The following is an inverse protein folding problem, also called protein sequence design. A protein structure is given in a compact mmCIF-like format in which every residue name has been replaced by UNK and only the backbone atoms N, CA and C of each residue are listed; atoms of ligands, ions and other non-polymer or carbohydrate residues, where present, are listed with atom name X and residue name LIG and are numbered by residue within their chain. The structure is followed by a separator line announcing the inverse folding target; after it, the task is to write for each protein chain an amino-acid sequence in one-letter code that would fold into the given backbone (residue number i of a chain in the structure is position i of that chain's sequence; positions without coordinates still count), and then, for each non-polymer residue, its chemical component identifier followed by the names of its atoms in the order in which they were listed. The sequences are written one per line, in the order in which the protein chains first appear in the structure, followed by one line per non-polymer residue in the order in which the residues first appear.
data_IF_851207365593
#
_entry.id   IF_851207365593
#
_cell.length_a   1.000
_cell.length_b   1.000
_cell.length_c   1.000
_cell.angle_alpha   90.00
_cell.angle_beta   90.00
_cell.angle_gamma   90.00
#
_symmetry.space_group_name_H-M   'P 1'
#
loop_
_entity.id
_entity.type
_entity.pdbx_description
1 polymer ?
#
# COMPACT_ATOMS: atom_id res chain seq x y z
N UNK A 1 1.76 1.61 21.22
CA UNK A 1 2.24 3.10 20.77
C UNK A 1 2.57 3.61 21.55
N UNK A 2 3.76 4.47 21.21
CA UNK A 2 4.61 5.83 21.21
C UNK A 2 3.81 7.07 21.35
N UNK A 3 4.27 7.50 22.72
CA UNK A 3 3.56 9.04 22.55
C UNK A 3 4.99 9.78 22.61
N UNK A 4 5.53 10.89 22.00
CA UNK A 4 6.41 11.75 21.69
C UNK A 4 6.08 13.53 21.52
N UNK A 5 6.48 13.78 22.15
CA UNK A 5 6.62 15.52 22.12
C UNK A 5 7.70 16.07 21.46
N UNK A 6 7.44 16.83 20.47
CA UNK A 6 7.92 17.61 19.57
C UNK A 6 7.98 18.96 19.34
N UNK A 7 8.48 19.84 19.21
CA UNK A 7 8.33 21.09 18.54
C UNK A 7 7.79 21.38 17.23
N UNK A 8 6.53 21.90 17.41
CA UNK A 8 5.82 22.77 15.85
C UNK A 8 7.26 23.17 15.14
N UNK A 9 7.33 22.77 13.71
CA UNK A 9 8.39 23.50 12.95
C UNK A 9 9.51 22.48 12.93
N UNK A 10 9.88 21.24 13.76
CA UNK A 10 11.22 20.50 13.73
C UNK A 10 10.85 19.88 12.46
N UNK A 11 12.35 19.73 11.90
CA UNK A 11 12.20 19.19 10.47
C UNK A 11 12.01 17.34 10.75
N UNK A 12 11.61 16.89 9.74
CA UNK A 12 11.06 15.21 10.12
C UNK A 12 12.50 14.64 10.30
N UNK A 13 13.54 14.84 9.38
CA UNK A 13 14.90 14.09 9.62
C UNK A 13 15.07 13.91 11.18
N UNK A 14 15.38 15.62 12.14
CA UNK A 14 15.48 15.40 13.38
C UNK A 14 14.57 14.39 14.04
N UNK A 15 13.14 14.66 13.59
CA UNK A 15 12.08 13.89 14.63
C UNK A 15 12.13 12.32 14.18
N UNK A 16 12.84 11.94 13.07
CA UNK A 16 13.09 10.85 12.77
C UNK A 16 14.15 10.23 13.84
N UNK A 17 15.20 11.02 14.51
CA UNK A 17 16.63 10.44 15.39
C UNK A 17 15.68 10.47 16.75
N UNK A 18 15.24 11.65 16.77
CA UNK A 18 14.66 11.20 18.31
C UNK A 18 13.76 9.49 18.31
N UNK A 19 12.27 9.75 17.52
CA UNK A 19 12.35 8.45 17.99
C UNK A 19 12.76 7.14 17.65
N UNK A 20 14.11 7.42 17.10
CA UNK A 20 15.05 6.44 17.04
C UNK A 20 15.75 6.23 18.53
N UNK A 21 16.06 7.03 18.90
CA UNK A 21 15.86 6.94 20.79
C UNK A 21 14.78 7.25 21.67
N UNK A 22 14.15 7.53 21.60
CA UNK A 22 12.68 6.81 22.19
C UNK A 22 12.07 5.77 22.21
N UNK A 23 12.28 5.26 20.99
CA UNK A 23 12.25 3.85 20.60
C UNK A 23 13.20 3.02 21.61
N UNK A 24 14.35 3.26 21.73
CA UNK A 24 15.04 2.40 22.20
C UNK A 24 14.93 2.09 23.72
N UNK A 25 14.58 3.45 23.87
CA UNK A 25 14.96 3.98 25.86
C UNK A 25 13.28 3.19 26.30
N UNK A 26 12.36 3.42 25.28
CA UNK A 26 10.48 2.27 25.76
C UNK A 26 11.04 0.67 25.49
N UNK A 27 11.86 0.34 25.16
CA UNK A 27 12.23 -1.15 24.86
C UNK A 27 11.34 -1.40 23.11
N UNK A 28 11.47 -0.82 22.50
CA UNK A 28 10.06 -1.26 21.30
C UNK A 28 11.03 -2.11 20.62
N UNK A 29 10.74 -2.98 20.53
CA UNK A 29 11.27 -4.71 19.70
C UNK A 29 11.05 -3.83 18.24
N UNK A 30 11.75 -3.01 17.54
CA UNK A 30 12.30 -2.59 16.25
C UNK A 30 13.62 -1.74 15.88
N UNK A 31 13.70 -2.24 14.91
CA UNK A 31 15.04 -1.67 14.08
C UNK A 31 14.75 -1.01 13.06
N UNK A 32 14.94 0.55 13.96
CA UNK A 32 14.80 1.59 12.96
C UNK A 32 16.40 2.58 12.92
N UNK A 33 16.50 2.65 11.38
CA UNK A 33 17.93 3.00 11.06
C UNK A 33 17.24 4.48 10.07
N UNK A 34 17.94 5.59 10.22
CA UNK A 34 17.49 6.89 10.03
C UNK A 34 17.10 6.58 8.52
N UNK A 35 18.16 6.69 7.71
CA UNK A 35 17.59 6.66 6.40
C UNK A 35 16.72 5.82 5.83
N UNK A 36 16.60 4.30 6.32
CA UNK A 36 15.64 3.23 6.40
C UNK A 36 14.35 3.27 7.13
N UNK A 37 14.20 4.62 7.32
CA UNK A 37 12.65 4.50 7.84
C UNK A 37 11.82 5.42 7.37
N UNK A 38 10.74 5.82 7.38
CA UNK A 38 9.80 7.01 6.68
C UNK A 38 8.51 7.29 8.10
N UNK A 39 8.05 8.46 7.95
CA UNK A 39 6.72 9.08 8.87
C UNK A 39 5.67 8.61 7.73
N UNK A 40 4.94 8.36 7.84
CA UNK A 40 3.29 8.63 7.53
C UNK A 40 2.18 9.23 8.39
N UNK A 41 1.13 10.40 7.91
CA UNK A 41 -0.04 10.40 8.14
C UNK A 41 -0.92 9.31 8.79
N UNK A 42 -1.18 8.94 9.99
CA UNK A 42 -2.00 7.89 10.17
C UNK A 42 -3.87 8.55 10.02
N UNK A 43 -4.35 7.97 9.02
CA UNK A 43 -5.79 8.20 8.60
C UNK A 43 -6.47 7.09 9.09
N UNK A 44 -6.84 7.14 10.60
CA UNK A 44 -7.24 5.76 11.08
C UNK A 44 -6.41 4.40 11.00
N UNK A 45 -6.58 3.53 9.72
CA UNK A 45 -5.90 2.22 9.72
C UNK A 45 -5.31 2.56 8.40
N UNK A 46 -5.21 3.91 7.70
CA UNK A 46 -5.16 3.78 6.58
C UNK A 46 -3.72 4.77 6.45
N UNK A 47 -2.82 3.83 5.77
CA UNK A 47 -1.23 4.66 5.71
C UNK A 47 -1.69 6.11 4.73
N UNK A 48 -1.29 7.00 5.69
CA UNK A 48 -1.85 8.22 4.50
C UNK A 48 -0.30 8.74 3.80
N UNK A 49 0.13 10.18 3.44
CA UNK A 49 1.05 11.12 2.80
C UNK A 49 2.60 10.50 3.55
N UNK A 50 3.01 10.09 2.94
CA UNK A 50 4.63 10.22 3.69
C UNK A 50 5.24 11.60 4.02
N UNK A 51 5.85 11.33 4.74
CA UNK A 51 6.47 12.68 5.11
C UNK A 51 8.38 12.87 5.08
N UNK A 52 9.08 13.59 3.94
CA UNK A 52 9.99 13.65 3.72
C UNK A 52 10.91 14.29 4.20
N UNK A 53 12.39 14.23 4.46
CA UNK A 53 13.09 14.46 5.94
C UNK A 53 12.97 16.53 5.87
N UNK A 54 13.18 16.76 4.99
CA UNK A 54 13.13 18.40 4.59
C UNK A 54 11.87 19.21 5.20
N UNK A 55 10.83 18.47 4.81
CA UNK A 55 9.27 18.94 5.71
C UNK A 55 9.40 19.03 7.15
N UNK A 56 8.38 19.68 7.64
CA UNK A 56 8.23 20.07 9.08
C UNK A 56 7.21 18.77 9.49
N UNK A 57 7.33 19.21 11.06
CA UNK A 57 6.51 18.01 11.78
C UNK A 57 5.28 19.59 12.19
N UNK A 58 3.61 19.35 12.16
CA UNK A 58 2.85 20.00 12.41
C UNK A 58 2.40 19.12 13.81
N UNK A 59 2.21 19.62 14.90
CA UNK A 59 1.74 19.55 16.06
C UNK A 59 0.47 18.78 16.04
N UNK A 60 0.22 17.63 16.92
CA UNK A 60 -1.13 16.64 17.24
C UNK A 60 -1.83 15.68 15.77
N UNK A 61 -0.66 15.42 15.41
CA UNK A 61 -1.12 14.21 14.19
C UNK A 61 -0.27 12.84 14.86
N UNK A 62 -1.41 11.82 14.30
CA UNK A 62 -1.11 10.23 14.71
C UNK A 62 -0.22 10.05 13.51
N UNK A 63 0.71 9.21 13.89
CA UNK A 63 1.88 8.73 12.22
C UNK A 63 2.40 7.76 12.60
N UNK A 64 2.61 6.71 11.49
CA UNK A 64 3.20 5.49 11.57
C UNK A 64 4.79 5.64 11.11
N UNK A 65 5.48 4.85 11.88
CA UNK A 65 6.82 4.85 11.89
C UNK A 65 7.20 3.14 11.25
N UNK A 66 7.43 3.72 9.94
CA UNK A 66 7.36 2.45 8.88
C UNK A 66 8.59 2.23 8.73
N UNK A 67 9.87 0.89 8.96
CA UNK A 67 11.19 0.55 8.66
C UNK A 67 10.78 -0.06 6.95
N UNK A 68 11.80 0.17 6.45
CA UNK A 68 12.16 0.01 4.90
C UNK A 68 13.63 -0.83 4.48
N UNK A 69 12.48 -1.62 3.54
CA UNK A 69 14.22 -2.70 3.63
C UNK A 69 15.33 -1.76 2.59
N UNK A 70 15.18 -0.67 2.10
CA UNK A 70 16.46 0.40 1.49
C UNK A 70 16.16 2.05 2.04
N UNK A 71 16.66 2.54 0.99
CA UNK A 71 16.39 4.43 1.28
C UNK A 71 15.05 4.49 0.49
N UNK A 72 14.52 5.32 0.71
CA UNK A 72 13.58 6.30 0.64
C UNK A 72 13.77 6.22 -0.96
N UNK A 73 12.81 6.13 -1.93
CA UNK A 73 12.77 6.78 -3.04
C UNK A 73 11.80 7.63 -3.55
N UNK A 74 11.04 8.02 -2.81
CA UNK A 74 9.99 9.38 -2.82
C UNK A 74 10.17 10.79 -2.89
N UNK A 75 9.85 11.43 -3.60
CA UNK A 75 10.20 12.65 -3.72
C UNK A 75 9.00 13.21 -3.58
N UNK A 76 8.59 14.75 -3.47
CA UNK A 76 7.75 15.68 -3.16
C UNK A 76 6.58 15.26 -4.06
N UNK A 77 6.60 15.71 -5.31
CA UNK A 77 5.64 15.32 -6.30
C UNK A 77 4.93 13.90 -6.83
N UNK A 78 6.14 13.11 -6.21
CA UNK A 78 5.61 11.77 -6.35
C UNK A 78 4.41 11.20 -5.28
N UNK A 79 3.73 9.89 -6.12
CA UNK A 79 2.75 8.78 -5.49
C UNK A 79 3.42 7.65 -4.71
N UNK A 80 3.33 7.12 -4.06
CA UNK A 80 3.55 5.99 -3.76
C UNK A 80 2.54 5.17 -3.78
N UNK A 81 1.58 4.41 -4.38
CA UNK A 81 0.77 3.44 -4.22
C UNK A 81 1.30 1.80 -4.11
N UNK A 82 0.22 1.26 -3.31
CA UNK A 82 0.02 -0.21 -3.16
C UNK A 82 0.04 -0.76 -4.09
N UNK A 83 0.57 -2.18 -4.75
CA UNK A 83 0.17 -2.82 -5.79
C UNK A 83 -0.15 -4.53 -5.48
N UNK A 84 -1.31 -5.26 -6.03
CA UNK A 84 -1.15 -6.55 -5.68
C UNK A 84 -1.38 -7.36 -6.90
N UNK A 85 -0.81 -8.02 -7.50
CA UNK A 85 -1.18 -8.85 -8.65
C UNK A 85 -1.86 -10.20 -7.93
N UNK A 86 -2.73 -9.69 -9.04
CA UNK A 86 -4.09 -11.32 -9.35
C UNK A 86 -3.31 -12.18 -10.17
N UNK A 87 -3.93 -13.53 -9.56
CA UNK A 87 -3.00 -14.50 -10.71
C UNK A 87 -4.42 -15.43 -10.84
N UNK A 88 -5.46 -15.00 -11.71
CA UNK A 88 -6.21 -15.20 -12.30
C UNK A 88 -6.24 -17.04 -12.32
N UNK A 89 -5.03 -17.54 -12.66
CA UNK A 89 -4.72 -19.35 -13.39
C UNK A 89 -4.28 -20.02 -11.80
N UNK A 90 -4.23 -19.30 -11.02
CA UNK A 90 -3.75 -19.85 -9.47
C UNK A 90 -5.14 -19.75 -8.28
N UNK A 91 -6.18 -18.39 -9.21
CA UNK A 91 -7.02 -17.69 -7.78
C UNK A 91 -6.73 -17.42 -7.00
N UNK A 92 -5.18 -16.92 -6.95
CA UNK A 92 -4.51 -16.17 -5.56
C UNK A 92 -3.81 -15.06 -5.84
N UNK A 93 -3.36 -14.41 -4.86
CA UNK A 93 -3.08 -12.86 -5.50
C UNK A 93 -1.22 -12.78 -5.09
N UNK A 94 -0.18 -12.01 -5.51
CA UNK A 94 0.98 -11.88 -4.76
C UNK A 94 1.36 -11.03 -4.10
N UNK A 95 2.34 -11.36 -2.77
CA UNK A 95 2.36 -10.35 -2.23
C UNK A 95 2.43 -9.02 -2.55
N UNK A 96 1.98 -7.87 -1.38
CA UNK A 96 1.46 -6.11 -1.92
C UNK A 96 3.30 -5.99 -2.15
N UNK A 97 3.24 -5.05 -3.16
CA UNK A 97 4.83 -4.43 -3.15
C UNK A 97 4.26 -2.93 -3.68
N UNK A 98 5.02 -2.33 -3.93
CA UNK A 98 5.09 -1.15 -3.82
C UNK A 98 5.91 -0.33 -5.28
N UNK A 99 5.08 0.56 -5.54
CA UNK A 99 5.32 1.65 -6.92
C UNK A 99 5.27 2.68 -6.56
N UNK A 100 6.58 3.85 -6.90
CA UNK A 100 6.53 5.28 -7.25
C UNK A 100 6.38 5.78 -8.59
N UNK A 101 4.56 6.44 -8.25
CA UNK A 101 4.35 6.91 -9.46
C UNK A 101 4.98 8.55 -9.86
N UNK A 102 5.20 8.73 -11.18
CA UNK A 102 6.07 10.28 -11.18
C UNK A 102 4.98 11.55 -11.28
N UNK A 103 3.92 11.30 -11.99
CA UNK A 103 2.65 12.14 -12.14
C UNK A 103 1.59 11.99 -10.98
N UNK A 104 1.59 13.45 -10.54
CA UNK A 104 0.55 13.50 -9.61
C UNK A 104 -1.25 12.99 -9.93
N UNK A 105 -1.27 13.42 -11.27
CA UNK A 105 -2.94 12.92 -11.54
C UNK A 105 -2.72 11.38 -12.03
N UNK A 106 -1.97 11.04 -11.64
CA UNK A 106 -1.75 9.11 -11.49
C UNK A 106 -2.37 8.72 -13.26
N UNK A 107 -1.87 9.28 -13.86
CA UNK A 107 -1.71 9.14 -15.66
C UNK A 107 -1.61 7.25 -15.77
N UNK A 108 -2.63 6.36 -16.34
CA UNK A 108 -3.02 5.39 -16.35
C UNK A 108 -1.69 4.79 -17.46
N UNK A 109 -0.43 5.58 -18.19
CA UNK A 109 0.57 5.65 -18.80
C UNK A 109 1.28 5.08 -17.93
N UNK A 110 1.94 5.66 -16.68
CA UNK A 110 2.90 5.82 -16.24
C UNK A 110 2.47 4.61 -14.66
N UNK A 111 1.38 4.21 -14.65
CA UNK A 111 0.87 3.23 -13.90
C UNK A 111 0.61 1.66 -14.40
N UNK A 112 0.75 1.25 -15.94
CA UNK A 112 0.87 0.62 -16.74
C UNK A 112 2.71 0.21 -16.81
N UNK A 113 3.00 1.53 -17.22
CA UNK A 113 4.33 0.60 -17.63
C UNK A 113 5.68 0.71 -15.94
N UNK A 114 5.08 1.26 -15.01
CA UNK A 114 5.44 0.59 -13.84
C UNK A 114 5.21 -0.49 -13.63
N UNK A 115 3.54 -0.89 -13.93
CA UNK A 115 3.59 -2.29 -13.09
C UNK A 115 3.82 -3.38 -14.74
N UNK A 116 3.89 -2.83 -15.63
CA UNK A 116 5.08 -3.27 -16.61
C UNK A 116 6.70 -4.03 -16.26
N UNK A 117 6.98 -2.98 -15.65
CA UNK A 117 8.70 -3.29 -15.14
C UNK A 117 8.47 -3.63 -14.14
N UNK A 118 7.87 -4.15 -13.44
CA UNK A 118 7.51 -5.04 -12.21
C UNK A 118 7.35 -6.43 -12.28
N UNK A 119 6.73 -6.46 -13.62
CA UNK A 119 5.71 -7.60 -13.67
C UNK A 119 6.64 -8.98 -14.76
N UNK A 120 7.26 -7.93 -15.79
CA UNK A 120 7.71 -8.50 -16.99
C UNK A 120 6.55 -8.66 -17.72
N UNK A 121 4.96 -8.38 -17.33
CA UNK A 121 3.86 -8.25 -18.96
C UNK A 121 3.89 -7.25 -19.29
N UNK A 122 3.86 -7.48 -20.58
CA UNK A 122 3.85 -6.06 -21.15
C UNK A 122 3.01 -5.32 -21.16
N UNK A 123 2.94 -3.80 -21.85
CA UNK A 123 1.66 -2.69 -21.25
C UNK A 123 0.42 -3.07 -22.01
N UNK A 124 0.77 -4.11 -23.14
CA UNK A 124 -0.62 -4.31 -23.61
C UNK A 124 -1.88 -4.78 -22.82
N UNK A 125 -0.52 -6.30 -22.45
CA UNK A 125 -1.33 -6.91 -21.64
C UNK A 125 -1.90 -6.72 -20.34
N UNK A 126 -1.40 -5.83 -20.00
CA UNK A 126 -1.78 -5.49 -18.24
C UNK A 126 -3.43 -5.21 -18.35
N UNK A 127 -4.10 -5.04 -17.39
CA UNK A 127 -5.37 -4.73 -16.85
C UNK A 127 -5.40 -4.29 -15.21
N UNK A 128 -5.96 -3.37 -14.42
CA UNK A 128 -5.72 -2.87 -13.67
C UNK A 128 -6.76 -2.24 -13.02
N UNK A 129 -7.13 -2.07 -11.81
CA UNK A 129 -8.37 -1.25 -11.15
C UNK A 129 -8.37 -0.10 -10.59
N UNK A 130 -8.96 0.50 -10.30
CA UNK A 130 -8.90 1.62 -9.47
C UNK A 130 -8.67 1.63 -7.96
N UNK A 131 -7.52 2.89 -7.81
CA UNK A 131 -7.27 2.75 -6.34
C UNK A 131 -8.31 2.47 -5.01
N UNK A 132 -8.43 1.43 -4.07
CA UNK A 132 -8.97 0.87 -2.86
C UNK A 132 -8.19 1.51 -1.58
N UNK A 133 -9.08 1.58 -0.61
CA UNK A 133 -8.39 1.95 0.45
C UNK A 133 -7.84 0.99 1.11
N UNK A 134 -6.90 0.74 1.65
CA UNK A 134 -6.22 -0.20 2.00
C UNK A 134 -6.39 -0.20 4.07
N UNK A 135 -6.99 -1.28 4.84
CA UNK A 135 -6.71 -2.32 4.27
C UNK A 135 -7.61 -3.00 3.10
N UNK A 136 -7.21 -4.02 2.24
CA UNK A 136 -7.85 -4.46 1.52
C UNK A 136 -8.79 -5.71 1.68
N UNK A 137 -10.32 -5.68 2.12
CA UNK A 137 -11.42 -6.65 2.06
C UNK A 137 -12.07 -7.53 1.18
N UNK A 138 -11.52 -7.43 0.04
CA UNK A 138 -11.88 -8.61 -1.38
C UNK A 138 -11.62 -9.73 -1.36
N UNK A 139 -12.16 -10.78 -1.25
CA UNK A 139 -11.97 -12.07 -1.16
C UNK A 139 -11.45 -12.64 -2.51
N UNK A 140 -10.19 -13.17 -2.77
CA UNK A 140 -9.92 -13.70 -3.73
C UNK A 140 -10.86 -14.40 -4.93
N UNK A 141 -11.87 -15.06 -4.24
CA UNK A 141 -13.30 -15.31 -4.99
C UNK A 141 -13.90 -14.35 -6.20
N UNK A 142 -14.05 -12.87 -5.39
CA UNK A 142 -14.70 -12.41 -5.89
C UNK A 142 -14.60 -10.38 -6.64
N UNK A 143 -12.34 -11.30 -6.77
CA UNK A 143 -11.77 -10.29 -7.39
C UNK A 143 -11.89 -10.02 -8.46
N UNK A 144 -12.57 -10.77 -9.86
CA UNK A 144 -12.40 -10.74 -10.97
C UNK A 144 -14.72 -10.28 -11.14
N UNK A 145 -15.33 -10.68 -10.30
CA UNK A 145 -16.32 -10.11 -10.45
C UNK A 145 -16.92 -9.14 -9.95
N UNK A 146 -15.86 -8.72 -8.87
CA UNK A 146 -16.74 -7.63 -8.30
C UNK A 146 -15.90 -5.90 -8.59
N UNK A 147 -14.55 -6.27 -9.02
CA UNK A 147 -13.46 -5.16 -9.52
C UNK A 147 -13.80 -4.65 -11.35
N UNK A 148 -14.13 -3.54 -11.33
CA UNK A 148 -14.14 -3.09 -12.57
C UNK A 148 -12.22 -2.78 -12.85
N UNK A 149 -12.22 -3.19 -14.24
CA UNK A 149 -10.68 -3.50 -15.25
C UNK A 149 -10.74 -2.66 -16.00
N UNK A 150 -9.74 -2.01 -15.98
CA UNK A 150 -9.37 -0.69 -17.15
C UNK A 150 -8.33 -1.41 -17.58
N UNK A 151 -7.51 -0.35 -19.01
CA UNK A 151 -6.97 -0.59 -19.88
C UNK A 151 -6.72 0.07 -20.60
N UNK A 152 -5.21 1.02 -20.82
CA UNK A 152 -4.44 1.80 -21.47
C UNK A 152 -5.49 2.64 -22.39
N UNK A 153 -6.45 2.39 -22.87
CA UNK A 153 -7.41 3.29 -24.05
C UNK A 153 -8.27 4.56 -23.15
N UNK A 154 -8.53 3.97 -21.78
CA UNK A 154 -9.51 5.25 -21.20
C UNK A 154 -8.59 6.08 -20.62
N UNK A 155 -8.96 7.38 -21.17
CA UNK A 155 -8.55 8.54 -20.45
C UNK A 155 -8.51 9.18 -19.24
N UNK A 156 -9.57 8.29 -18.38
CA UNK A 156 -9.69 8.16 -16.95
C UNK A 156 -8.35 9.36 -16.25
N UNK A 157 -8.53 10.26 -15.31
CA UNK A 157 -7.47 10.26 -14.01
C UNK A 157 -7.87 9.21 -13.33
N UNK A 158 -7.23 8.27 -12.52
CA UNK A 158 -7.31 7.41 -11.74
C UNK A 158 -7.38 8.13 -10.28
N UNK A 159 -6.95 9.26 -9.97
CA UNK A 159 -7.09 10.16 -8.64
C UNK A 159 -6.10 9.07 -7.31
N UNK A 160 -5.09 8.88 -7.74
CA UNK A 160 -4.40 7.83 -7.05
C UNK A 160 -4.05 8.93 -6.00
N UNK A 161 -4.37 8.22 -4.54
CA UNK A 161 -3.58 9.09 -3.25
C UNK A 161 -2.76 8.13 -2.75
N UNK A 162 -1.49 8.95 -2.20
CA UNK A 162 -0.14 8.14 -1.13
C UNK A 162 -1.44 7.09 -0.44
N UNK A 163 -0.87 5.51 -0.29
CA UNK A 163 -1.04 4.82 0.54
C UNK A 163 -2.46 3.47 -0.47
N UNK A 164 -2.96 4.19 -1.61
CA UNK A 164 -3.79 3.22 -2.13
C UNK A 164 -3.36 2.09 -2.62
N UNK A 165 -4.28 1.44 -2.91
CA UNK A 165 -4.19 0.00 -3.24
C UNK A 165 -4.65 -0.61 -4.46
N UNK A 166 -3.92 -1.01 -5.43
CA UNK A 166 -4.16 -1.36 -7.06
C UNK A 166 -4.21 -3.22 -7.25
N UNK A 167 -4.84 -3.56 -7.63
CA UNK A 167 -5.03 -4.87 -8.31
C UNK A 167 -4.49 -4.86 -9.65
N UNK A 168 -3.52 -5.58 -10.32
CA UNK A 168 -3.58 -5.46 -11.83
C UNK A 168 -3.41 -7.21 -11.73
N UNK A 169 -3.72 -7.71 -13.53
CA UNK A 169 -3.55 -9.14 -13.65
C UNK A 169 -2.98 -8.86 -14.93
N UNK A 170 -2.68 -10.18 -15.68
CA UNK A 170 -1.96 -10.31 -16.86
C UNK A 170 -3.61 -10.99 -17.25
N UNK A 171 -3.87 -9.80 -18.51
CA UNK A 171 -5.04 -10.89 -18.93
C UNK A 171 -5.52 -11.68 -19.92
N UNK A 172 -3.90 -12.49 -20.48
CA UNK A 172 -3.99 -13.60 -21.00
C UNK A 172 -4.06 -14.21 -20.14
N UNK A 173 -4.19 -14.64 -18.80
CA UNK A 173 -4.41 -15.26 -17.67
C UNK A 173 -5.63 -15.84 -17.92
N UNK A 174 -5.93 -17.35 -17.91
CA UNK A 174 -7.50 -18.14 -18.19
C UNK A 174 -7.75 -18.06 -16.33
N UNK A 175 -8.64 -18.04 -15.50
CA UNK A 175 -9.23 -18.07 -14.69
C UNK A 175 -9.25 -19.82 -14.02
N UNK A 176 -8.62 -20.38 -13.39
CA UNK A 176 -8.86 -21.48 -12.87
C UNK A 176 -9.79 -21.90 -12.27
N UNK A 177 -10.63 -22.64 -13.01
CA UNK A 177 -11.44 -24.13 -12.44
C UNK A 177 -11.15 -24.28 -11.06
N UNK A 178 -12.03 -24.15 -10.11
CA UNK A 178 -11.76 -24.78 -8.91
C UNK A 178 -12.27 -25.32 -8.44
N UNK A 179 -12.07 -26.82 -7.92
CA UNK A 179 -12.91 -27.88 -7.05
C UNK A 179 -13.38 -27.43 -6.15
N UNK A 180 -14.71 -27.93 -5.66
CA UNK A 180 -15.11 -27.68 -4.10
C UNK A 180 -14.16 -27.75 -2.80
N UNK A 181 -13.42 -28.60 -2.54
CA UNK A 181 -12.52 -28.80 -1.60
C UNK A 181 -11.18 -27.11 -1.70
N UNK A 182 -11.00 -26.57 -2.96
CA UNK A 182 -9.96 -25.90 -3.14
C UNK A 182 -10.73 -24.67 -2.52
N UNK A 183 -11.85 -24.28 -3.69
CA UNK A 183 -12.96 -23.16 -3.01
C UNK A 183 -13.05 -22.78 -1.27
N UNK A 184 -13.52 -24.07 -1.08
CA UNK A 184 -13.87 -24.18 0.58
C UNK A 184 -12.58 -23.57 1.31
N UNK A 185 -11.17 -24.13 0.81
CA UNK A 185 -9.94 -23.93 1.84
C UNK A 185 -9.61 -22.20 1.18
N UNK A 186 -9.76 -21.37 0.08
CA UNK A 186 -9.72 -20.25 0.35
C UNK A 186 -10.72 -19.58 0.82
N UNK A 187 -12.20 -19.51 0.75
CA UNK A 187 -12.77 -19.42 1.24
C UNK A 187 -12.68 -19.28 3.50
N UNK A 188 -12.24 -20.28 3.72
CA UNK A 188 -11.68 -20.47 5.22
C UNK A 188 -10.74 -19.20 5.08
N UNK A 189 -9.35 -18.79 4.32
CA UNK A 189 -8.18 -18.66 4.66
C UNK A 189 -8.21 -16.99 4.67
N UNK A 190 -9.79 -16.40 3.37
CA UNK A 190 -10.18 -15.09 3.24
C UNK A 190 -11.16 -14.88 4.51
N UNK A 191 -11.90 -15.74 5.40
CA UNK A 191 -12.55 -15.70 6.43
C UNK A 191 -11.86 -15.09 7.46
N UNK A 192 -10.92 -16.27 7.67
CA UNK A 192 -10.03 -15.54 9.01
C UNK A 192 -9.30 -14.37 8.89
N UNK A 193 -8.40 -14.37 7.43
CA UNK A 193 -7.69 -12.72 7.02
C UNK A 193 -8.43 -11.58 7.26
N UNK A 194 -10.42 -11.44 7.05
CA UNK A 194 -11.34 -10.62 6.94
C UNK A 194 -11.61 -10.77 8.62
N UNK A 195 -11.37 -11.37 8.92
CA UNK A 195 -11.80 -11.14 10.94
C UNK A 195 -10.41 -10.73 11.84
N UNK A 196 -9.12 -10.56 11.20
CA UNK A 196 -8.06 -10.05 11.32
C UNK A 196 -8.39 -8.65 11.49
N UNK A 197 -8.46 -8.02 9.75
CA UNK A 197 -8.75 -6.67 9.46
C UNK A 197 -9.81 -6.23 10.14
N UNK A 198 -10.81 -7.18 10.82
CA UNK A 198 -12.35 -6.08 11.62
C UNK A 198 -11.68 -5.98 12.84
N UNK A 199 -11.12 -7.00 13.39
CA UNK A 199 -10.51 -6.81 14.43
C UNK A 199 -9.14 -5.62 14.69
N UNK A 200 -8.57 -5.38 13.82
CA UNK A 200 -7.58 -4.32 13.73
C UNK A 200 -7.91 -2.93 13.60
N UNK A 201 -9.49 -2.73 12.39
CA UNK A 201 -9.99 -1.85 12.44
C UNK A 201 -10.70 -1.34 14.47
N UNK A 202 -11.62 -2.18 14.64
CA UNK A 202 -12.15 -2.11 15.66
C UNK A 202 -10.83 -1.82 16.93
N UNK A 203 -9.77 -2.01 17.09
CA UNK A 203 -8.54 -1.40 18.30
C UNK A 203 -8.11 -0.13 17.71
N UNK A 204 -8.59 0.77 16.38
CA UNK A 204 -8.74 1.43 15.86
C UNK A 204 -9.37 2.92 15.91
N UNK A 205 -10.87 2.51 16.31
CA UNK A 205 -12.08 3.44 16.23
C UNK A 205 -12.39 3.48 15.18
N UNK A 206 -12.18 2.42 14.20
CA UNK A 206 -13.01 2.17 12.84
C UNK A 206 -14.00 1.25 12.35
#
# INVERSE_FOLDING_TARGET
MMESIVAKGTPVREFKKQIIEEAKVQGIDCVLELDKMRLRDKIGVYPGTVYLDHQVIDAGKKMYVEPLKGLEKKHKAQRQVYVIRWRPSQCSVDPIEEIILDNYNGDPKDVIGKLSELSGVSVEYISYTEGKQFPVEISCLDIDNELIWYRIAGGYSLRLYDGRVIYYKDKRETKKELTDKERSEIQEAETARLEKIKECKSKHGL
#
